data_IF_393959934097
#
_entry.id   IF_393959934097
#
_cell.length_a   1.000
_cell.length_b   1.000
_cell.length_c   1.000
_cell.angle_alpha   90.00
_cell.angle_beta   90.00
_cell.angle_gamma   90.00
#
_symmetry.space_group_name_H-M   'P 1'
#
loop_
_entity.id
_entity.type
_entity.pdbx_description
1 polymer ?
#
# COMPACT_ATOMS: atom_id res chain seq x y z
N UNK A 1 10.15 -19.98 14.58
CA UNK A 1 8.79 -20.32 13.63
C UNK A 1 7.76 -19.38 13.55
N UNK A 2 7.00 -19.12 12.51
CA UNK A 2 6.09 -18.09 12.14
C UNK A 2 4.49 -19.08 12.94
N UNK A 3 4.43 -19.26 14.00
CA UNK A 3 3.05 -19.84 14.35
C UNK A 3 2.08 -19.30 13.04
N UNK A 4 1.57 -20.89 13.09
CA UNK A 4 0.42 -20.86 11.84
C UNK A 4 -1.14 -20.37 12.60
N UNK A 5 -2.36 -19.59 11.97
CA UNK A 5 -3.61 -19.30 11.89
C UNK A 5 -4.26 -20.64 12.47
N UNK A 6 -3.49 -21.94 12.33
CA UNK A 6 -4.61 -23.13 12.88
C UNK A 6 -3.96 -23.94 14.19
N UNK A 7 -2.87 -23.18 14.83
CA UNK A 7 -2.45 -23.36 15.98
C UNK A 7 -2.52 -22.15 17.46
N UNK A 8 -3.48 -21.28 16.67
CA UNK A 8 -4.44 -20.07 17.46
C UNK A 8 -5.50 -20.98 18.48
N UNK A 9 -5.39 -20.57 19.44
CA UNK A 9 -6.83 -20.89 20.20
C UNK A 9 -8.16 -19.88 19.82
N UNK A 10 -9.47 -20.03 20.21
CA UNK A 10 -10.45 -19.30 20.11
C UNK A 10 -10.64 -18.23 19.85
N UNK A 11 -9.75 -17.65 21.59
CA UNK A 11 -9.75 -16.35 21.57
C UNK A 11 -8.71 -15.64 21.06
N UNK A 12 -7.27 -16.09 20.62
CA UNK A 12 -6.52 -15.60 19.59
C UNK A 12 -6.67 -15.30 18.45
N UNK A 13 -7.57 -16.54 17.89
CA UNK A 13 -8.60 -16.25 16.47
C UNK A 13 -9.55 -15.28 16.37
N UNK A 14 -10.15 -14.65 17.41
CA UNK A 14 -11.07 -13.46 17.39
C UNK A 14 -10.43 -12.62 17.60
N UNK A 15 -9.02 -12.27 18.41
CA UNK A 15 -8.54 -11.11 18.66
C UNK A 15 -7.73 -10.71 17.22
N UNK A 16 -6.91 -12.05 16.31
CA UNK A 16 -6.81 -11.67 14.51
C UNK A 16 -7.57 -11.51 13.91
N UNK A 17 -8.95 -11.75 13.90
CA UNK A 17 -9.56 -11.45 13.03
C UNK A 17 -10.10 -9.71 13.53
N UNK A 18 -10.08 -9.59 15.04
CA UNK A 18 -10.56 -8.13 15.28
C UNK A 18 -9.82 -7.39 14.61
N UNK A 19 -8.61 -7.27 14.49
CA UNK A 19 -7.52 -6.68 14.16
C UNK A 19 -7.46 -6.92 12.71
N UNK A 20 -7.57 -7.75 12.10
CA UNK A 20 -7.45 -7.85 10.35
C UNK A 20 -8.60 -6.98 9.85
N UNK A 21 -9.93 -7.26 10.67
CA UNK A 21 -10.67 -6.37 10.03
C UNK A 21 -10.37 -4.87 10.06
N UNK A 22 -9.83 -4.17 10.90
CA UNK A 22 -9.27 -2.74 11.12
C UNK A 22 -8.16 -2.43 10.22
N UNK A 23 -7.55 -3.36 9.61
CA UNK A 23 -6.40 -3.26 8.90
C UNK A 23 -6.24 -4.37 7.09
N UNK A 24 -7.49 -4.63 6.76
CA UNK A 24 -7.61 -5.14 5.40
C UNK A 24 -7.63 -4.38 4.66
N UNK A 25 -6.77 -4.43 3.48
CA UNK A 25 -7.36 -3.62 2.43
C UNK A 25 -8.23 -3.95 1.77
N UNK A 26 -9.35 -3.55 1.34
CA UNK A 26 -10.41 -3.46 0.26
C UNK A 26 -9.67 -3.35 -1.20
N UNK A 27 -9.66 -4.81 -1.56
CA UNK A 27 -10.04 -4.91 -3.39
C UNK A 27 -10.81 -4.23 -4.10
N UNK A 28 -12.34 -4.03 -3.42
CA UNK A 28 -13.34 -3.05 -4.31
C UNK A 28 -13.23 -1.81 -4.30
N UNK A 29 -12.39 -1.03 -3.02
CA UNK A 29 -12.12 0.29 -3.04
C UNK A 29 -10.78 0.33 -3.44
N UNK A 30 -9.62 -0.28 -4.13
CA UNK A 30 -9.17 -0.08 -4.68
C UNK A 30 -9.10 -0.16 -6.35
N UNK A 31 -10.15 -0.55 -7.01
CA UNK A 31 -10.68 -0.93 -8.25
C UNK A 31 -11.39 0.81 -8.44
N UNK A 32 -12.10 0.89 -7.27
CA UNK A 32 -12.55 2.45 -7.34
C UNK A 32 -11.87 3.56 -7.73
N UNK A 33 -10.01 3.28 -7.04
CA UNK A 33 -9.29 4.35 -6.94
C UNK A 33 -8.49 3.82 -8.51
N UNK A 34 -8.66 3.18 -9.02
CA UNK A 34 -8.28 2.60 -9.98
C UNK A 34 -9.25 3.52 -11.42
N UNK A 35 -10.47 3.69 -11.34
CA UNK A 35 -11.34 4.75 -11.81
C UNK A 35 -10.79 5.91 -12.25
N UNK A 36 -10.24 7.01 -10.61
CA UNK A 36 -9.40 7.37 -11.03
C UNK A 36 -7.99 7.63 -11.48
N UNK A 37 -7.68 6.35 -12.05
CA UNK A 37 -6.29 5.48 -12.88
C UNK A 37 -5.37 6.42 -13.25
N UNK A 38 -5.54 7.24 -13.58
CA UNK A 38 -4.35 7.62 -14.78
C UNK A 38 -3.20 8.74 -13.26
N UNK A 39 -3.61 8.64 -12.23
CA UNK A 39 -3.00 9.63 -10.86
C UNK A 39 -2.63 8.78 -10.59
N UNK A 40 -2.45 7.77 -10.21
CA UNK A 40 -1.83 6.58 -9.47
C UNK A 40 -2.14 6.26 -7.94
N UNK A 41 -3.26 7.02 -7.58
CA UNK A 41 -3.87 6.83 -6.19
C UNK A 41 -4.11 5.11 -5.75
N UNK A 42 -4.31 4.12 -6.85
CA UNK A 42 -4.68 2.85 -6.12
C UNK A 42 -3.04 2.56 -5.65
N UNK A 43 -1.70 3.04 -6.49
CA UNK A 43 -0.27 2.12 -5.97
C UNK A 43 0.01 2.78 -4.58
N UNK A 44 -0.22 4.29 -4.35
CA UNK A 44 -0.29 4.88 -3.08
C UNK A 44 -1.11 4.13 -2.18
N UNK A 45 -2.61 3.76 -2.63
CA UNK A 45 -2.94 3.08 -1.09
C UNK A 45 -2.54 1.70 -1.09
N UNK A 46 -1.89 1.04 -2.14
CA UNK A 46 -1.44 -0.17 -1.70
C UNK A 46 0.06 -0.14 -1.60
N UNK A 47 0.08 1.21 -0.68
CA UNK A 47 2.07 1.38 0.14
C UNK A 47 2.67 1.06 -1.29
N UNK A 48 2.84 1.06 -2.72
CA UNK A 48 3.82 0.78 -3.82
C UNK A 48 3.93 2.41 -4.08
N UNK A 49 4.16 3.11 -3.15
CA UNK A 49 5.43 4.16 -3.65
C UNK A 49 6.09 4.83 -5.02
N UNK A 50 7.44 3.69 -4.81
CA UNK A 50 8.04 4.33 -6.18
C UNK A 50 7.13 4.29 -7.19
N UNK A 51 6.60 2.88 -8.02
CA UNK A 51 5.77 2.56 -8.97
C UNK A 51 4.56 3.65 -8.90
N UNK A 52 4.01 4.67 -7.99
CA UNK A 52 2.70 5.45 -7.91
C UNK A 52 3.35 6.52 -8.24
N UNK A 53 4.64 6.84 -7.69
CA UNK A 53 5.57 8.35 -8.08
C UNK A 53 5.68 8.00 -9.84
N UNK A 54 6.32 7.16 -10.72
CA UNK A 54 6.78 6.81 -11.50
C UNK A 54 5.68 7.33 -12.63
N UNK A 55 4.34 6.77 -12.35
CA UNK A 55 2.41 6.62 -12.86
C UNK A 55 2.17 8.32 -12.63
N UNK A 56 2.19 8.99 -11.76
CA UNK A 56 2.24 10.17 -11.15
C UNK A 56 3.30 10.93 -12.39
N UNK A 57 4.20 11.28 -12.35
CA UNK A 57 5.30 11.62 -13.42
C UNK A 57 5.07 11.40 -14.33
N UNK A 58 4.89 10.30 -15.46
CA UNK A 58 4.22 10.47 -16.83
C UNK A 58 3.05 11.06 -16.90
N UNK A 59 1.80 10.84 -16.00
CA UNK A 59 0.87 11.66 -15.71
C UNK A 59 0.97 13.39 -16.17
N UNK A 60 1.89 13.49 -15.43
CA UNK A 60 2.35 15.11 -15.49
C UNK A 60 2.86 15.54 -16.95
N UNK A 61 3.55 14.79 -16.91
CA UNK A 61 4.36 14.59 -18.86
C UNK A 61 3.37 14.40 -19.41
N UNK A 62 2.78 13.89 -19.63
CA UNK A 62 1.16 13.83 -20.63
C UNK A 62 0.55 15.62 -20.46
N UNK A 63 -0.07 15.13 -19.95
CA UNK A 63 -0.79 16.99 -19.27
C UNK A 63 0.21 17.78 -19.68
N UNK A 64 1.37 18.14 -19.27
CA UNK A 64 2.24 19.14 -20.08
C UNK A 64 2.44 19.35 -21.32
N UNK A 65 2.56 18.34 -22.25
CA UNK A 65 2.35 18.10 -23.46
C UNK A 65 1.05 18.06 -24.62
N UNK A 66 -0.24 17.84 -23.16
CA UNK A 66 -1.55 18.34 -23.49
C UNK A 66 -1.51 19.87 -23.91
N UNK A 67 -1.20 20.45 -22.91
CA UNK A 67 -1.03 21.69 -22.76
C UNK A 67 -0.24 22.88 -24.03
N UNK A 68 0.87 21.76 -24.44
CA UNK A 68 1.77 22.67 -25.19
C UNK A 68 0.97 22.34 -26.60
N UNK A 69 0.52 21.09 -26.46
CA UNK A 69 -0.25 20.84 -27.96
C UNK A 69 -1.64 21.82 -28.03
N UNK A 70 -2.27 22.31 -27.13
CA UNK A 70 -3.19 23.04 -27.52
C UNK A 70 -2.81 24.50 -27.53
N UNK A 71 -1.80 24.86 -26.63
CA UNK A 71 -1.07 25.61 -26.64
C UNK A 71 -0.19 26.20 -28.89
N UNK A 72 0.15 25.18 -29.02
CA UNK A 72 0.67 25.25 -30.32
C UNK A 72 -0.16 24.96 -31.49
N UNK A 73 -1.22 24.64 -31.32
CA UNK A 73 -3.03 24.65 -31.86
C UNK A 73 -3.36 26.16 -32.39
N UNK A 74 -3.35 27.02 -31.28
CA UNK A 74 -3.63 28.52 -31.24
C UNK A 74 -3.10 29.29 -32.05
N UNK A 75 -1.52 29.15 -32.02
CA UNK A 75 -0.28 29.69 -32.36
C UNK A 75 -0.37 29.34 -34.04
N UNK A 76 -1.47 28.31 -34.47
CA UNK A 76 -1.19 27.69 -35.95
C UNK A 76 -0.06 27.16 -36.42
N UNK A 77 0.63 26.47 -35.36
CA UNK A 77 2.08 25.88 -35.70
C UNK A 77 1.96 24.86 -36.25
N UNK A 78 1.87 24.20 -37.61
CA UNK A 78 2.23 22.62 -38.32
C UNK A 78 3.13 21.83 -37.83
N UNK A 79 4.38 22.57 -37.30
CA UNK A 79 5.37 21.32 -36.73
C UNK A 79 5.23 21.24 -35.52
N UNK A 80 4.76 22.29 -35.02
CA UNK A 80 4.53 21.84 -33.74
C UNK A 80 3.30 20.72 -32.98
N UNK A 81 2.54 21.25 -33.87
CA UNK A 81 1.42 20.29 -33.41
C UNK A 81 1.27 19.01 -33.84
N UNK A 82 2.10 18.70 -34.52
CA UNK A 82 2.22 17.52 -35.32
C UNK A 82 3.47 16.48 -34.29
N UNK A 83 4.25 17.43 -33.68
CA UNK A 83 5.23 16.84 -32.84
C UNK A 83 5.05 16.67 -31.36
N UNK A 84 4.20 17.79 -30.65
CA UNK A 84 3.57 17.44 -29.53
C UNK A 84 2.45 16.28 -29.58
N UNK A 85 1.63 16.37 -30.46
CA UNK A 85 0.72 15.01 -30.92
C UNK A 85 1.44 13.67 -30.66
N UNK A 86 2.67 13.28 -31.04
CA UNK A 86 3.11 12.14 -31.14
C UNK A 86 3.52 11.73 -30.06
N UNK A 87 4.41 12.67 -29.65
CA UNK A 87 4.55 12.84 -27.49
C UNK A 87 3.39 12.43 -26.93
N UNK A 88 2.34 13.31 -27.15
CA UNK A 88 1.28 12.89 -26.57
C UNK A 88 1.09 11.43 -26.55
N UNK A 89 0.70 10.79 -28.01
CA UNK A 89 0.24 9.76 -27.99
C UNK A 89 1.02 8.48 -27.35
N UNK A 90 2.37 9.00 -27.67
CA UNK A 90 3.41 8.17 -27.38
C UNK A 90 3.23 7.67 -25.59
N UNK A 91 3.08 8.67 -24.74
CA UNK A 91 3.38 8.60 -23.32
C UNK A 91 1.83 8.35 -22.71
N UNK A 92 0.33 8.43 -23.32
CA UNK A 92 -0.60 8.69 -23.29
C UNK A 92 -0.77 7.00 -23.26
N UNK A 93 -0.44 6.82 -24.48
CA UNK A 93 -1.12 4.48 -24.80
C UNK A 93 0.39 3.97 -23.58
N UNK A 94 1.38 4.70 -23.59
CA UNK A 94 1.87 4.16 -22.28
C UNK A 94 1.22 4.00 -20.90
N UNK A 95 0.58 5.09 -20.69
CA UNK A 95 -0.38 5.37 -19.34
C UNK A 95 -1.59 4.03 -19.37
N UNK A 96 -2.35 3.79 -20.75
CA UNK A 96 -3.09 3.75 -20.96
C UNK A 96 -2.58 1.69 -20.90
N UNK A 97 -1.76 1.20 -21.13
CA UNK A 97 -0.94 -0.02 -21.14
C UNK A 97 -0.63 -0.21 -19.65
N UNK A 98 0.07 0.41 -18.85
CA UNK A 98 0.15 0.75 -17.26
C UNK A 98 -1.09 0.30 -16.73
N UNK A 99 -2.48 1.09 -17.09
CA UNK A 99 -3.80 0.87 -16.37
C UNK A 99 -4.26 -0.60 -16.74
N UNK A 100 -4.13 -0.99 -17.85
CA UNK A 100 -4.90 -1.96 -17.83
C UNK A 100 -3.62 -3.67 -17.36
N UNK A 101 -2.07 -3.07 -17.22
CA UNK A 101 -0.95 -4.18 -16.56
C UNK A 101 -1.86 -3.90 -14.96
N UNK A 102 -2.21 -2.98 -14.72
CA UNK A 102 -2.76 -2.83 -13.05
C UNK A 102 -4.20 -3.54 -12.77
N UNK A 103 -4.83 -3.14 -13.53
CA UNK A 103 -6.15 -4.26 -13.70
C UNK A 103 -6.05 -5.74 -13.44
N UNK A 104 -4.98 -6.24 -13.10
CA UNK A 104 -4.37 -7.39 -13.47
C UNK A 104 -3.91 -7.79 -12.46
N UNK A 105 -2.82 -6.73 -11.73
CA UNK A 105 -1.99 -6.90 -11.08
C UNK A 105 -2.49 -6.99 -9.59
N UNK A 106 -3.63 -6.09 -9.44
CA UNK A 106 -4.30 -5.48 -8.17
C UNK A 106 -4.64 -6.70 -7.47
N UNK A 107 -5.17 -7.76 -7.60
CA UNK A 107 -5.77 -9.08 -7.03
C UNK A 107 -4.42 -9.37 -6.25
N UNK A 108 -3.07 -9.30 -6.68
CA UNK A 108 -2.01 -9.40 -6.12
C UNK A 108 -1.28 -8.50 -5.47
N UNK A 109 -1.38 -7.68 -5.77
CA UNK A 109 -1.20 -6.50 -5.15
C UNK A 109 -1.85 -6.61 -3.86
N UNK A 110 -3.24 -6.47 -3.18
CA UNK A 110 -3.85 -6.86 -1.92
C UNK A 110 -3.66 -7.78 -1.43
N UNK A 111 -3.69 -8.80 -1.99
CA UNK A 111 -3.53 -10.52 -1.09
C UNK A 111 -2.15 -9.89 -0.53
N UNK A 112 -1.41 -9.97 -1.35
CA UNK A 112 0.51 -9.71 -0.78
C UNK A 112 0.49 -8.26 0.31
N UNK A 113 -0.04 -8.05 0.52
CA UNK A 113 -0.12 -6.60 1.76
C UNK A 113 -1.38 -6.60 3.09
N UNK A 114 -2.59 -7.70 2.37
CA UNK A 114 -3.16 -8.59 3.65
C UNK A 114 -2.41 -9.74 4.33
N UNK A 115 -1.90 -10.76 3.59
CA UNK A 115 -0.79 -11.39 3.71
C UNK A 115 0.27 -10.72 4.86
N UNK A 116 0.81 -10.04 4.56
CA UNK A 116 1.94 -9.87 5.61
C UNK A 116 1.15 -8.69 6.85
N UNK A 117 -0.14 -8.24 6.53
CA UNK A 117 -0.42 -7.29 7.52
C UNK A 117 -0.76 -9.10 8.51
N UNK A 118 -1.13 -9.55 8.11
CA UNK A 118 -1.76 -11.01 8.85
C UNK A 118 -0.47 -11.48 9.52
N UNK A 119 0.56 -11.75 8.78
CA UNK A 119 2.09 -12.29 9.59
C UNK A 119 2.24 -11.33 10.59
N UNK A 120 2.18 -9.92 10.63
CA UNK A 120 3.06 -9.03 11.56
C UNK A 120 1.87 -9.35 12.99
N UNK A 121 0.32 -9.61 12.77
CA UNK A 121 -0.66 -9.62 14.03
C UNK A 121 -0.09 -10.80 14.35
N UNK A 122 -0.23 -12.01 13.94
CA UNK A 122 0.38 -13.43 14.07
C UNK A 122 1.83 -13.37 15.17
N UNK A 123 2.90 -12.27 14.53
CA UNK A 123 4.19 -12.38 15.66
C UNK A 123 3.75 -11.83 16.28
N UNK A 124 3.35 -10.60 16.67
CA UNK A 124 2.46 -10.37 18.10
C UNK A 124 2.16 -10.72 19.25
N UNK A 125 0.76 -11.56 18.51
CA UNK A 125 -0.01 -12.58 19.26
C UNK A 125 1.18 -13.72 19.93
N UNK A 126 2.09 -14.27 18.96
CA UNK A 126 2.77 -15.28 19.55
C UNK A 126 4.42 -14.42 20.32
N UNK A 127 4.89 -12.96 20.62
CA UNK A 127 5.42 -12.18 20.90
C UNK A 127 4.53 -12.77 22.37
N UNK A 128 3.45 -12.21 22.61
CA UNK A 128 2.75 -11.94 23.71
C UNK A 128 2.66 -13.32 24.52
N UNK A 129 2.12 -14.37 23.69
CA UNK A 129 1.55 -15.39 24.20
C UNK A 129 3.28 -16.19 24.96
N UNK A 130 4.67 -16.06 24.31
CA UNK A 130 5.65 -16.42 24.97
C UNK A 130 5.68 -15.46 25.94
N UNK A 131 6.07 -14.21 26.41
CA UNK A 131 5.62 -12.91 27.60
C UNK A 131 4.79 -12.68 27.88
N UNK A 132 3.78 -13.46 28.55
CA UNK A 132 2.66 -12.76 28.94
C UNK A 132 2.92 -11.77 29.98
N UNK A 133 2.59 -10.71 30.27
CA UNK A 133 2.37 -9.62 30.96
C UNK A 133 2.15 -10.31 32.34
N UNK A 134 3.06 -9.55 33.58
CA UNK A 134 2.68 -10.13 34.55
C UNK A 134 1.57 -9.22 35.10
N UNK A 135 0.74 -9.82 35.74
CA UNK A 135 -0.83 -9.56 36.43
C UNK A 135 -0.25 -8.41 37.38
N UNK A 136 -0.51 -7.38 37.31
CA UNK A 136 -0.87 -6.06 37.76
C UNK A 136 -1.11 -6.09 39.09
N UNK A 137 -1.66 -6.91 39.07
CA UNK A 137 -2.88 -7.30 40.67
C UNK A 137 -2.05 -7.95 42.10
N UNK A 138 -1.17 -8.41 41.20
CA UNK A 138 0.30 -9.35 42.03
C UNK A 138 1.32 -8.53 42.75
N UNK A 139 1.22 -7.10 42.66
CA UNK A 139 2.01 -6.88 43.51
C UNK A 139 1.65 -4.59 43.93
N UNK A 140 0.79 -5.38 44.81
CA UNK A 140 0.47 -3.96 45.48
C UNK A 140 1.48 -3.86 47.14
N UNK A 141 2.85 -3.50 46.88
CA UNK A 141 3.56 -3.00 47.79
C UNK A 141 4.90 -3.17 47.44
N UNK A 142 5.65 -1.85 47.08
CA UNK A 142 7.08 -1.80 47.31
C UNK A 142 7.79 -2.70 46.50
N UNK A 143 8.16 -1.98 45.02
CA UNK A 143 9.25 -1.72 44.37
C UNK A 143 9.22 -0.91 42.71
N UNK A 144 9.23 0.01 42.98
CA UNK A 144 9.73 1.02 41.39
C UNK A 144 10.44 -0.19 40.58
N UNK A 145 9.85 -0.89 39.92
CA UNK A 145 10.43 -1.93 38.92
C UNK A 145 10.36 -1.58 37.49
N UNK A 146 11.22 -1.18 36.76
CA UNK A 146 11.31 -0.22 35.80
C UNK A 146 10.73 -0.94 34.60
N UNK A 147 9.06 -0.67 34.06
CA UNK A 147 8.31 -1.15 32.99
C UNK A 147 9.12 -1.50 32.27
N UNK A 148 9.67 -3.09 31.70
CA UNK A 148 10.19 -3.46 30.79
C UNK A 148 9.76 -2.80 29.35
N UNK A 149 10.23 -1.93 28.57
CA UNK A 149 9.75 -1.45 27.34
C UNK A 149 9.50 -2.81 26.55
N UNK A 150 8.37 -3.35 26.62
CA UNK A 150 8.25 -4.21 25.64
C UNK A 150 7.92 -3.89 24.50
N UNK A 151 8.95 -3.56 23.41
CA UNK A 151 8.94 -3.24 22.12
C UNK A 151 8.36 -4.39 21.66
N UNK A 152 6.84 -4.51 21.32
CA UNK A 152 6.74 -5.68 20.30
C UNK A 152 7.88 -5.52 18.58
N UNK A 153 8.02 -6.94 18.20
CA UNK A 153 9.06 -7.34 17.40
C UNK A 153 8.53 -6.39 16.02
N UNK A 154 9.20 -5.68 15.75
CA UNK A 154 9.31 -4.26 14.59
C UNK A 154 9.62 -5.16 13.81
N UNK A 155 9.24 -6.11 12.70
CA UNK A 155 9.48 -6.42 11.85
C UNK A 155 9.54 -5.43 11.07
N UNK A 156 11.08 -4.81 10.50
CA UNK A 156 10.84 -3.91 10.10
C UNK A 156 10.43 -3.89 8.21
N UNK A 157 8.96 -3.41 7.97
CA UNK A 157 8.61 -3.22 7.19
C UNK A 157 9.85 -2.35 6.40
N UNK A 158 10.04 -3.51 5.42
CA UNK A 158 11.66 -2.85 4.26
C UNK A 158 10.90 -1.44 3.60
N UNK A 159 11.71 -0.88 4.72
CA UNK A 159 11.39 0.92 4.08
C UNK A 159 12.62 0.80 2.73
N UNK A 160 11.80 0.41 1.62
CA UNK A 160 12.80 0.96 0.24
C UNK A 160 12.41 -0.54 -0.73
N UNK A 161 11.61 -1.24 -1.00
CA UNK A 161 11.38 -1.51 -2.32
C UNK A 161 10.54 -0.84 -2.76
#
# INVERSE_FOLDING_TARGET
>A
MAISRYELSAQEMMLLNSEMRGKEKSLGLTYVMLLGGHLGIHRFYLKRIPSGIVQLVLFLFTMIFYFLLAFMSIVESETGTMVFTIFMILFGLALFIWIVIDLFMIPKMVKELNDQTEAYILSQIEYLRQHPIPDRHAHDTTSASPHPNVIPPSISLDKNE
#
